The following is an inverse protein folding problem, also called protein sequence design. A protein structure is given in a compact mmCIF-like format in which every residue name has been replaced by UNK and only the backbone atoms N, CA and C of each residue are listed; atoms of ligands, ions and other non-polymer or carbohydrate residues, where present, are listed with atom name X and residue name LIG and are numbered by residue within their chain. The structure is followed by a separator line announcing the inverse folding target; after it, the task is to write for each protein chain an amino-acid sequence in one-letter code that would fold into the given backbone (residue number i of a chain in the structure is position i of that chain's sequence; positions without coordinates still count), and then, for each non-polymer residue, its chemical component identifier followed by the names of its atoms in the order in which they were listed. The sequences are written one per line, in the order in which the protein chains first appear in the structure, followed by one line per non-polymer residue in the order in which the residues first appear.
data_IF_226870612565
#
_entry.id   IF_226870612565
#
_cell.length_a   1.000
_cell.length_b   1.000
_cell.length_c   1.000
_cell.angle_alpha   90.00
_cell.angle_beta   90.00
_cell.angle_gamma   90.00
#
_symmetry.space_group_name_H-M   'P 1'
#
loop_
_entity.id
_entity.type
_entity.pdbx_description
1 polymer ?
#
# COMPACT_ATOMS: atom_id res chain seq x y z
N UNK A 1 32.97 -5.45 23.26
CA UNK A 1 31.65 -4.85 24.11
C UNK A 1 31.11 -4.10 23.65
N UNK A 2 31.95 -3.23 23.10
CA UNK A 2 31.49 -1.78 22.06
C UNK A 2 30.50 -2.05 21.41
N UNK A 3 31.16 -3.07 20.20
CA UNK A 3 30.38 -3.47 19.06
C UNK A 3 29.56 -4.29 19.40
N UNK A 4 29.28 -4.68 20.05
CA UNK A 4 27.87 -5.74 20.19
C UNK A 4 26.73 -4.24 20.96
N UNK A 5 27.26 -3.69 21.59
CA UNK A 5 26.57 -2.41 21.94
C UNK A 5 25.84 -1.55 20.52
N UNK A 6 26.37 -1.13 19.35
CA UNK A 6 26.18 -0.71 18.43
C UNK A 6 25.57 -1.78 17.92
N UNK A 7 25.83 -2.83 17.45
CA UNK A 7 24.60 -3.98 16.67
C UNK A 7 23.81 -3.59 17.45
N UNK A 8 23.34 -3.68 18.42
CA UNK A 8 21.86 -4.04 19.30
C UNK A 8 21.36 -2.30 18.86
N UNK A 9 21.84 -1.47 19.46
CA UNK A 9 21.35 -0.24 19.13
C UNK A 9 20.59 0.07 18.00
N UNK A 10 21.54 -0.38 16.43
CA UNK A 10 21.35 -0.30 15.01
C UNK A 10 19.99 -1.46 14.81
N UNK A 11 19.79 -2.25 15.59
CA UNK A 11 18.47 -3.70 15.36
C UNK A 11 17.60 -2.81 16.42
N UNK A 12 17.19 -2.80 17.36
CA UNK A 12 16.81 -1.68 18.24
C UNK A 12 15.81 -0.41 17.32
N UNK A 13 16.53 0.15 17.11
CA UNK A 13 16.04 1.02 15.99
C UNK A 13 15.40 1.46 14.69
N UNK A 14 16.08 -0.02 13.97
CA UNK A 14 14.96 -0.49 13.09
C UNK A 14 13.79 -1.27 13.55
N UNK A 15 14.24 -2.02 14.55
CA UNK A 15 12.81 -2.63 15.05
C UNK A 15 11.85 -1.33 15.57
N UNK A 16 12.25 -0.81 15.63
CA UNK A 16 10.95 0.63 16.68
C UNK A 16 10.55 1.09 15.24
N UNK A 17 11.31 1.58 14.61
CA UNK A 17 10.62 2.11 12.88
C UNK A 17 10.07 1.34 12.39
N UNK A 18 10.28 -0.22 12.62
CA UNK A 18 9.22 -0.89 11.22
C UNK A 18 8.35 -1.29 11.95
N UNK A 19 8.22 -1.85 13.64
CA UNK A 19 7.49 -2.43 14.30
C UNK A 19 6.26 -1.77 14.79
N UNK A 20 5.14 -1.52 14.31
CA UNK A 20 3.71 -0.82 14.71
C UNK A 20 4.07 -0.99 16.77
N UNK A 21 3.99 -0.04 17.38
CA UNK A 21 4.42 -0.12 18.58
C UNK A 21 2.73 0.81 19.49
N UNK A 22 2.17 1.54 18.40
CA UNK A 22 1.15 2.34 18.87
C UNK A 22 -0.32 1.85 18.95
N UNK A 23 -0.48 0.12 18.80
CA UNK A 23 -1.62 -0.38 18.89
C UNK A 23 -2.37 -0.46 17.42
N UNK A 24 -3.95 -0.50 18.48
CA UNK A 24 -5.08 -0.18 17.25
C UNK A 24 -5.58 1.37 17.35
N UNK A 25 -6.08 1.11 16.23
CA UNK A 25 -6.92 2.94 16.23
C UNK A 25 -7.80 2.82 17.05
N UNK A 26 -8.15 3.95 17.63
CA UNK A 26 -9.16 4.43 18.27
C UNK A 26 -10.51 4.92 17.93
N UNK A 27 -11.93 5.17 18.73
CA UNK A 27 -12.73 5.82 18.06
C UNK A 27 -12.39 7.28 17.42
N UNK A 28 -11.75 7.78 17.92
CA UNK A 28 -11.48 9.47 18.30
C UNK A 28 -10.69 9.27 16.13
N UNK A 29 -10.19 8.35 16.10
CA UNK A 29 -8.89 8.26 15.23
C UNK A 29 -9.61 7.90 13.50
N UNK A 30 -10.48 7.03 13.97
CA UNK A 30 -11.21 6.30 12.84
C UNK A 30 -12.19 7.70 12.78
N UNK A 31 -12.72 7.97 12.89
CA UNK A 31 -13.94 9.24 13.20
C UNK A 31 -13.11 10.07 12.50
N UNK A 32 -11.46 10.63 12.87
CA UNK A 32 -11.03 11.78 12.04
C UNK A 32 -10.24 11.08 10.53
N UNK A 33 -10.24 10.25 10.32
CA UNK A 33 -9.77 9.88 8.95
C UNK A 33 -10.86 9.42 7.95
N UNK A 34 -12.58 9.26 8.75
CA UNK A 34 -13.68 9.15 7.91
C UNK A 34 -14.10 11.14 7.55
N UNK A 35 -13.56 11.91 8.19
CA UNK A 35 -13.81 13.02 7.89
C UNK A 35 -13.14 13.59 7.41
N UNK A 36 -11.68 13.29 6.89
CA UNK A 36 -11.24 13.92 5.84
C UNK A 36 -11.17 13.14 4.49
N UNK A 37 -11.66 12.15 4.70
CA UNK A 37 -12.23 10.98 3.75
C UNK A 37 -13.37 11.72 2.96
N UNK A 38 -14.14 11.94 3.65
CA UNK A 38 -15.78 13.00 3.17
C UNK A 38 -15.45 14.50 3.12
N UNK A 39 -13.92 14.84 3.60
CA UNK A 39 -13.77 16.56 2.97
C UNK A 39 -13.10 16.42 1.88
N UNK A 40 -12.24 15.32 1.94
CA UNK A 40 -11.97 15.15 0.18
C UNK A 40 -12.37 14.73 -0.74
N UNK A 41 -13.54 14.10 -0.28
CA UNK A 41 -14.42 13.89 -1.71
C UNK A 41 -15.25 14.94 -1.96
N UNK A 42 -15.43 16.42 -0.98
CA UNK A 42 -16.31 17.54 -1.26
C UNK A 42 -15.53 18.50 -1.97
N UNK A 43 -14.34 18.32 -1.65
CA UNK A 43 -13.58 19.48 -1.89
C UNK A 43 -13.34 19.12 -3.83
N UNK A 44 -13.25 17.93 -4.05
CA UNK A 44 -13.27 17.87 -5.81
C UNK A 44 -15.02 17.36 -5.96
N UNK A 45 -15.93 18.17 -5.33
CA UNK A 45 -17.06 18.15 -5.60
C UNK A 45 -17.88 16.45 -6.09
N UNK A 46 -17.47 15.61 -5.39
CA UNK A 46 -18.10 14.34 -5.33
C UNK A 46 -18.83 13.80 -4.06
N UNK A 47 -19.19 12.89 -3.98
CA UNK A 47 -19.39 12.50 -2.90
C UNK A 47 -18.56 11.10 -2.09
N UNK A 48 -18.48 10.63 -1.36
CA UNK A 48 -18.00 9.29 -1.08
C UNK A 48 -18.89 8.50 -1.27
N UNK A 49 -18.72 7.14 -2.15
CA UNK A 49 -19.59 5.88 -2.16
C UNK A 49 -20.08 5.18 -1.32
N UNK A 50 -21.18 5.29 -0.59
CA UNK A 50 -21.32 4.75 0.79
C UNK A 50 -20.75 3.08 1.09
N UNK A 51 -20.96 2.83 -0.17
CA UNK A 51 -20.32 0.74 0.48
C UNK A 51 -19.00 0.81 0.28
N UNK A 52 -18.20 1.81 -0.26
CA UNK A 52 -16.68 1.89 0.09
C UNK A 52 -16.74 2.89 1.23
N UNK A 53 -17.44 3.87 1.78
CA UNK A 53 -16.96 4.17 3.10
C UNK A 53 -17.16 3.14 4.44
N UNK A 54 -18.71 2.48 4.00
CA UNK A 54 -18.46 1.54 5.24
C UNK A 54 -17.79 0.35 5.41
N UNK A 55 -16.70 -0.29 3.98
CA UNK A 55 -15.74 -1.30 3.70
C UNK A 55 -14.83 -0.79 4.64
N UNK A 56 -14.46 1.00 4.31
CA UNK A 56 -13.20 1.36 5.46
C UNK A 56 -13.22 1.94 6.42
N UNK A 57 -14.94 2.03 7.08
CA UNK A 57 -14.72 2.19 8.25
C UNK A 57 -14.57 1.02 9.16
N UNK A 58 -15.49 -0.45 8.41
CA UNK A 58 -15.54 -1.58 9.03
C UNK A 58 -13.95 -1.94 9.20
N UNK A 59 -13.08 -2.15 7.88
CA UNK A 59 -11.63 -2.28 8.29
C UNK A 59 -11.12 -1.51 8.78
N UNK A 60 -11.32 0.01 9.11
CA UNK A 60 -10.34 0.77 10.91
C UNK A 60 -11.23 0.12 11.96
N UNK A 61 -12.54 -0.28 12.34
CA UNK A 61 -13.02 -0.95 13.35
C UNK A 61 -12.31 -2.03 13.90
N UNK A 62 -12.08 -2.83 12.87
CA UNK A 62 -11.53 -4.07 12.95
C UNK A 62 -9.82 -4.16 13.01
N UNK A 63 -8.99 -2.96 13.48
CA UNK A 63 -8.08 -2.44 13.77
C UNK A 63 -7.35 -3.94 14.99
N UNK A 64 -6.80 -4.59 14.59
CA UNK A 64 -5.36 -5.15 15.65
C UNK A 64 -4.54 -4.31 16.15
N UNK A 65 -4.03 -3.33 15.35
CA UNK A 65 -2.83 -2.56 15.99
C UNK A 65 -1.66 -3.53 14.87
N UNK A 66 -1.66 -4.42 13.97
CA UNK A 66 -0.59 -5.27 13.13
C UNK A 66 -0.18 -4.68 12.29
N UNK A 67 0.52 -5.29 11.50
CA UNK A 67 1.42 -5.01 10.01
C UNK A 67 -0.15 -6.03 9.20
N UNK A 68 -0.17 -5.76 7.64
CA UNK A 68 -1.64 -6.46 7.06
C UNK A 68 -0.13 -5.99 5.35
N UNK A 69 -0.93 -6.95 4.30
CA UNK A 69 -0.44 -6.76 3.24
C UNK A 69 -1.85 -6.35 2.52
N UNK A 70 -1.91 -5.35 1.43
CA UNK A 70 -2.46 -5.33 0.19
C UNK A 70 -2.05 -6.04 -0.73
N UNK A 71 -2.69 -7.09 -1.29
CA UNK A 71 -2.59 -7.74 -2.40
C UNK A 71 -3.05 -6.26 -3.52
N UNK A 72 -2.56 -6.37 -4.68
CA UNK A 72 -3.03 -5.74 -5.91
C UNK A 72 -2.79 -6.65 -7.22
N UNK A 73 -3.91 -6.69 -8.09
CA UNK A 73 -3.93 -7.06 -9.35
C UNK A 73 -3.77 -6.17 -9.93
N UNK A 74 -3.47 -5.74 -11.15
CA UNK A 74 -3.61 -4.58 -12.05
C UNK A 74 -3.54 -4.93 -13.58
N UNK A 75 -4.34 -4.74 -14.18
CA UNK A 75 -5.45 -4.39 -15.15
C UNK A 75 -5.12 -2.86 -16.44
N UNK A 76 -3.87 -2.97 -17.40
CA UNK A 76 -3.79 -1.65 -18.02
C UNK A 76 -4.65 -1.21 -19.27
N UNK A 77 -4.88 0.13 -19.71
CA UNK A 77 -5.59 0.10 -20.08
C UNK A 77 -4.91 0.29 -21.75
N UNK A 78 -5.24 -0.09 -22.65
CA UNK A 78 -4.42 -0.41 -24.28
C UNK A 78 -4.17 1.24 -24.66
N UNK A 79 -5.52 1.85 -24.15
CA UNK A 79 -5.19 3.44 -24.24
C UNK A 79 -6.03 4.00 -23.64
N UNK A 80 -5.15 5.17 -22.49
CA UNK A 80 -5.17 5.57 -20.81
C UNK A 80 -6.32 6.58 -21.29
N UNK A 81 -7.13 7.09 -20.39
CA UNK A 81 -7.85 8.28 -20.59
C UNK A 81 -7.32 9.61 -20.51
N UNK A 82 -7.37 10.47 -21.49
CA UNK A 82 -6.90 12.04 -21.45
C UNK A 82 -7.19 12.58 -20.00
N UNK A 83 -6.24 13.13 -19.59
CA UNK A 83 -5.66 13.72 -18.38
C UNK A 83 -5.55 15.05 -18.75
N UNK A 84 -5.72 16.45 -18.34
CA UNK A 84 -5.44 17.75 -19.04
C UNK A 84 -4.25 17.65 -18.50
N UNK A 85 -3.35 17.30 -17.75
CA UNK A 85 -2.03 17.19 -17.06
C UNK A 85 -0.94 15.79 -17.24
N UNK A 86 -1.18 15.10 -18.57
CA UNK A 86 -0.94 14.00 -19.71
C UNK A 86 -0.72 15.17 -20.80
N UNK A 87 0.93 15.14 -21.01
CA UNK A 87 1.03 15.85 -22.35
C UNK A 87 0.89 14.42 -23.38
N UNK A 88 0.12 14.68 -24.65
CA UNK A 88 -0.34 13.44 -25.38
C UNK A 88 0.27 12.23 -25.75
N UNK A 89 1.30 12.14 -25.54
CA UNK A 89 2.20 10.44 -25.64
C UNK A 89 2.95 10.24 -24.74
N UNK A 90 2.11 10.31 -23.40
CA UNK A 90 2.84 9.27 -22.14
C UNK A 90 2.14 7.66 -22.37
N UNK A 91 2.78 6.79 -22.04
CA UNK A 91 2.26 5.33 -22.13
C UNK A 91 1.24 5.33 -20.93
N UNK A 92 1.10 4.10 -20.98
CA UNK A 92 -0.14 3.76 -19.85
C UNK A 92 0.91 3.73 -18.48
N UNK A 93 1.72 2.56 -18.75
CA UNK A 93 2.21 2.54 -17.67
C UNK A 93 3.15 3.68 -17.18
N UNK A 94 3.94 4.82 -18.40
CA UNK A 94 4.21 5.98 -17.83
C UNK A 94 3.06 6.65 -16.61
N UNK A 95 1.94 6.49 -17.16
CA UNK A 95 0.90 7.25 -16.13
C UNK A 95 0.77 6.58 -15.13
N UNK A 96 0.65 5.28 -14.58
CA UNK A 96 0.60 4.62 -13.62
C UNK A 96 1.61 4.90 -12.61
N UNK A 97 3.18 5.37 -13.45
CA UNK A 97 4.22 5.55 -13.01
C UNK A 97 4.73 7.26 -12.15
N UNK A 98 3.34 8.27 -12.93
CA UNK A 98 3.47 9.20 -11.97
C UNK A 98 2.00 9.47 -10.74
N UNK A 99 1.71 7.96 -10.03
CA UNK A 99 0.79 7.62 -9.50
C UNK A 99 2.08 7.05 -8.38
N UNK A 100 3.23 5.65 -8.67
CA UNK A 100 3.62 4.86 -7.91
C UNK A 100 5.14 5.81 -7.36
N UNK A 101 5.72 6.96 -8.25
CA UNK A 101 6.48 7.79 -7.89
C UNK A 101 6.41 8.86 -7.25
N UNK A 102 5.00 9.00 -6.49
CA UNK A 102 4.43 9.67 -5.31
C UNK A 102 4.40 8.78 -4.28
N UNK A 103 3.71 7.97 -4.57
CA UNK A 103 3.25 6.77 -3.29
C UNK A 103 4.85 6.24 -2.85
N UNK A 104 5.76 5.95 -3.53
CA UNK A 104 6.69 5.22 -2.84
C UNK A 104 7.41 5.77 -1.77
N UNK A 105 7.71 7.01 -1.68
CA UNK A 105 8.08 7.91 -0.87
C UNK A 105 7.18 8.36 0.74
N UNK A 106 6.22 7.51 0.48
CA UNK A 106 5.05 8.35 1.09
C UNK A 106 4.89 6.33 1.94
N UNK A 107 5.43 5.57 1.20
CA UNK A 107 4.83 4.15 2.02
C UNK A 107 6.68 4.30 3.10
N UNK A 108 7.63 4.23 2.09
CA UNK A 108 8.85 3.96 2.85
C UNK A 108 8.95 4.98 4.15
N UNK A 109 8.45 6.43 4.11
CA UNK A 109 8.28 7.11 4.72
C UNK A 109 7.93 6.50 6.55
N UNK A 110 6.51 5.45 6.39
CA UNK A 110 5.75 5.18 7.00
C UNK A 110 6.23 3.41 7.56
N UNK A 111 7.24 2.76 7.20
CA UNK A 111 7.67 1.93 7.23
C UNK A 111 6.94 0.83 6.73
N UNK A 112 6.29 1.28 5.33
CA UNK A 112 5.74 0.48 4.72
C UNK A 112 6.39 0.43 3.41
N UNK A 113 6.09 -1.18 2.51
CA UNK A 113 7.09 -0.97 1.32
C UNK A 113 6.50 -2.47 0.26
N UNK A 114 6.90 -2.06 -0.72
CA UNK A 114 6.20 -3.25 -1.24
C UNK A 114 7.27 -4.87 -1.20
N UNK A 115 6.71 -6.02 -0.93
CA UNK A 115 7.25 -7.13 -0.32
C UNK A 115 7.32 -7.58 -2.14
N UNK A 116 6.88 -7.37 -2.99
CA UNK A 116 6.91 -8.28 -4.20
C UNK A 116 6.35 -7.26 -5.05
N UNK A 117 6.57 -7.52 -6.29
CA UNK A 117 5.73 -6.95 -7.63
C UNK A 117 6.41 -7.68 -8.62
N UNK A 118 5.61 -7.86 -9.78
CA UNK A 118 5.70 -8.28 -10.91
C UNK A 118 4.48 -8.65 -11.87
N UNK A 119 5.21 -8.86 -13.28
CA UNK A 119 4.41 -8.42 -14.13
C UNK A 119 3.74 -10.28 -14.95
N UNK A 120 2.62 -10.24 -14.94
CA UNK A 120 2.26 -11.57 -15.56
C UNK A 120 2.74 -11.79 -16.58
N UNK A 121 2.88 -13.62 -16.90
CA UNK A 121 3.46 -14.20 -17.98
C UNK A 121 2.48 -14.73 -18.71
N UNK A 122 1.35 -14.85 -18.68
CA UNK A 122 0.06 -15.85 -19.08
C UNK A 122 -1.48 -15.10 -18.85
N UNK A 123 -2.38 -15.36 -19.77
CA UNK A 123 -3.84 -15.44 -18.53
C UNK A 123 -4.10 -16.50 -17.67
N UNK A 124 -4.80 -15.54 -16.60
CA UNK A 124 -5.49 -16.60 -15.95
C UNK A 124 -5.35 -17.84 -15.81
N UNK A 125 -5.13 -18.94 -15.25
CA UNK A 125 -4.95 -20.40 -15.83
C UNK A 125 -6.17 -20.94 -15.25
N UNK A 126 -7.06 -20.28 -13.76
CA UNK A 126 -8.19 -20.96 -12.69
C UNK A 126 -9.13 -19.89 -12.63
N UNK A 127 -10.19 -19.89 -13.00
CA UNK A 127 -11.25 -18.75 -12.71
C UNK A 127 -12.51 -19.32 -11.98
N UNK A 128 -12.52 -18.92 -11.12
CA UNK A 128 -14.09 -19.97 -10.59
C UNK A 128 -14.61 -18.35 -10.14
N UNK A 129 -16.12 -17.94 -10.79
CA UNK A 129 -17.20 -17.19 -9.51
C UNK A 129 -17.21 -15.58 -9.91
N UNK A 130 -15.75 -15.54 -10.58
CA UNK A 130 -15.26 -14.31 -10.66
C UNK A 130 -15.39 -13.63 -12.51
N UNK A 131 -16.28 -12.93 -12.84
CA UNK A 131 -16.44 -12.07 -14.60
C UNK A 131 -15.25 -11.64 -14.72
N UNK A 132 -14.74 -11.38 -16.07
CA UNK A 132 -13.44 -10.54 -16.44
C UNK A 132 -12.26 -10.71 -15.28
N UNK A 133 -12.15 -11.82 -15.46
CA UNK A 133 -10.58 -12.44 -14.41
C UNK A 133 -9.53 -12.55 -15.71
N UNK A 134 -9.97 -13.26 -16.37
CA UNK A 134 -8.84 -13.73 -17.68
C UNK A 134 -7.13 -12.76 -17.77
N UNK A 135 -7.18 -11.73 -17.75
CA UNK A 135 -6.58 -10.97 -18.28
C UNK A 135 -5.67 -9.94 -16.87
N UNK A 136 -4.86 -10.14 -17.12
CA UNK A 136 -4.07 -9.25 -15.49
C UNK A 136 -2.55 -9.11 -16.18
N UNK A 137 -2.12 -8.01 -15.91
CA UNK A 137 -0.70 -7.50 -16.44
C UNK A 137 0.24 -7.76 -15.18
N UNK A 138 -0.21 -7.27 -13.92
CA UNK A 138 0.96 -7.51 -13.03
C UNK A 138 -0.31 -7.46 -11.58
N UNK A 139 0.60 -8.33 -10.51
CA UNK A 139 0.27 -8.45 -9.44
C UNK A 139 1.57 -7.65 -8.57
N UNK A 140 1.16 -7.03 -6.88
CA UNK A 140 2.45 -6.32 -6.30
C UNK A 140 1.24 -6.40 -4.67
N UNK A 141 2.47 -6.67 -3.58
CA UNK A 141 1.76 -7.10 -2.70
C UNK A 141 2.57 -6.26 -2.16
N UNK A 142 2.12 -5.13 -1.28
CA UNK A 142 2.70 -3.96 -0.29
C UNK A 142 1.98 -4.11 1.32
N UNK A 143 3.19 -4.49 1.74
CA UNK A 143 3.43 -4.34 3.52
C UNK A 143 2.61 -2.62 3.72
N UNK A 144 1.98 -2.95 4.66
CA UNK A 144 1.51 -1.61 5.11
C UNK A 144 2.30 -1.51 7.24
N UNK A 145 2.47 -1.13 7.62
CA UNK A 145 3.46 -1.19 8.74
C UNK A 145 1.88 -1.26 10.14
N UNK A 146 0.94 -0.53 9.88
CA UNK A 146 -0.26 -0.88 10.39
C UNK A 146 -1.71 0.10 9.14
N UNK A 147 -2.79 -0.12 10.00
CA UNK A 147 -4.22 -0.18 8.78
C UNK A 147 -4.01 2.17 9.22
N UNK A 148 -3.42 2.43 10.60
CA UNK A 148 -3.23 3.87 10.40
C UNK A 148 -2.36 4.03 9.43
N UNK A 149 -1.28 4.04 8.89
CA UNK A 149 -0.34 4.26 8.16
C UNK A 149 -0.39 4.00 6.77
N UNK A 150 -1.76 3.32 6.29
CA UNK A 150 -2.33 3.13 5.23
C UNK A 150 -3.24 4.49 5.05
N UNK A 151 -4.16 4.79 5.94
CA UNK A 151 -5.38 6.18 6.36
C UNK A 151 -4.43 7.15 6.09
N UNK A 152 -3.40 7.78 6.48
CA UNK A 152 -2.78 8.57 6.68
C UNK A 152 -2.59 9.06 4.93
N UNK A 153 -2.05 8.01 4.48
CA UNK A 153 -1.75 8.09 3.07
C UNK A 153 -2.56 8.11 2.49
N UNK A 154 -4.05 7.73 2.55
CA UNK A 154 -5.09 7.71 1.62
C UNK A 154 -6.19 8.93 2.07
N UNK A 155 -6.16 9.12 2.69
CA UNK A 155 -6.61 10.53 3.80
C UNK A 155 -5.55 11.97 3.36
N UNK A 156 -4.21 11.60 2.47
CA UNK A 156 -3.71 12.94 2.24
C UNK A 156 -3.95 13.89 1.10
N UNK A 157 -4.54 14.70 0.93
CA UNK A 157 -4.70 15.59 -0.33
C UNK A 157 -3.91 15.57 -1.61
N UNK A 158 -2.92 15.34 -1.45
CA UNK A 158 -1.44 15.33 -2.57
C UNK A 158 -1.82 13.65 -3.25
N UNK A 159 -2.08 12.45 -2.30
CA UNK A 159 -2.18 11.28 -2.71
C UNK A 159 -3.94 11.49 -3.70
N UNK A 160 -4.73 12.02 -3.15
CA UNK A 160 -5.86 11.93 -3.69
C UNK A 160 -5.89 12.38 -5.01
N UNK A 161 -5.78 13.85 -5.13
CA UNK A 161 -5.13 13.97 -6.30
C UNK A 161 -4.04 13.32 -7.61
N UNK A 162 -2.98 12.39 -7.02
CA UNK A 162 -2.19 11.12 -8.05
C UNK A 162 -3.17 10.45 -7.99
N UNK A 163 -4.33 9.67 -7.13
CA UNK A 163 -4.71 8.58 -7.84
C UNK A 163 -5.70 8.69 -8.77
N UNK A 164 -5.77 9.85 -9.29
CA UNK A 164 -6.56 10.12 -11.00
C UNK A 164 -5.69 9.50 -11.80
N UNK A 165 -4.44 9.77 -11.87
CA UNK A 165 -3.27 9.07 -12.73
C UNK A 165 -3.29 7.21 -12.60
N UNK A 166 -3.67 6.81 -11.47
CA UNK A 166 -3.67 5.03 -11.27
C UNK A 166 -5.04 4.97 -12.02
N UNK A 167 -6.41 5.65 -11.68
CA UNK A 167 -7.92 5.26 -12.52
C UNK A 167 -7.68 5.62 -13.62
N UNK A 168 -7.19 6.41 -14.51
CA UNK A 168 -6.43 6.92 -15.77
C UNK A 168 -6.21 5.94 -17.10
N UNK A 169 -5.05 5.29 -15.42
CA UNK A 169 -4.41 4.20 -16.61
C UNK A 169 -4.64 2.86 -16.81
N UNK A 170 -5.93 2.44 -15.71
CA UNK A 170 -6.19 1.13 -15.09
C UNK A 170 -7.87 0.93 -15.79
N UNK A 171 -7.32 -0.41 -16.57
CA UNK A 171 -8.88 -0.86 -17.35
C UNK A 171 -9.67 -1.77 -15.81
N UNK A 172 -8.72 -2.34 -15.21
CA UNK A 172 -9.50 -2.97 -13.71
C UNK A 172 -8.54 -3.20 -12.97
N UNK A 173 -9.01 -3.08 -11.42
CA UNK A 173 -8.03 -3.44 -10.45
C UNK A 173 -8.72 -4.08 -8.99
N UNK A 174 -8.03 -4.87 -8.77
CA UNK A 174 -8.63 -5.22 -7.83
C UNK A 174 -7.62 -5.55 -6.23
N UNK A 175 -8.10 -4.76 -5.04
CA UNK A 175 -7.17 -4.75 -3.97
C UNK A 175 -7.44 -5.17 -2.79
N UNK A 176 -7.09 -6.21 -1.93
CA UNK A 176 -7.65 -6.59 -0.64
C UNK A 176 -6.89 -6.80 0.20
N UNK A 177 -6.82 -6.60 1.26
CA UNK A 177 -5.74 -6.71 2.70
C UNK A 177 -5.89 -8.13 3.23
N UNK A 178 -4.95 -8.84 3.43
CA UNK A 178 -4.80 -10.15 3.91
C UNK A 178 -3.64 -10.14 4.95
N UNK A 179 -3.68 -11.14 5.93
CA UNK A 179 -2.57 -11.33 7.14
C UNK A 179 -1.87 -12.24 6.77
N UNK A 180 -0.38 -12.22 6.50
CA UNK A 180 0.36 -13.52 6.08
C UNK A 180 0.27 -14.41 7.39
N UNK A 181 -0.01 -15.69 6.71
CA UNK A 181 0.45 -17.07 7.96
C UNK A 181 1.81 -17.39 8.08
N UNK A 182 2.56 -17.29 6.71
CA UNK A 182 4.16 -17.66 6.53
C UNK A 182 4.59 -16.62 5.99
N UNK A 183 5.81 -16.25 6.34
CA UNK A 183 6.98 -15.00 5.70
C UNK A 183 7.63 -14.93 5.91
N UNK A 184 8.95 -15.41 4.83
CA UNK A 184 10.34 -16.05 5.07
C UNK A 184 11.26 -14.72 4.90
N UNK A 185 10.78 -13.81 4.30
CA UNK A 185 11.11 -12.43 3.83
C UNK A 185 11.08 -11.19 4.54
N UNK A 186 10.89 -11.34 5.52
CA UNK A 186 10.96 -10.47 7.36
C UNK A 186 11.93 -9.75 7.23
N UNK A 187 11.47 -8.31 7.15
CA UNK A 187 13.68 -7.51 6.82
C UNK A 187 13.87 -7.55 8.67
N UNK A 188 12.71 -7.92 9.63
CA UNK A 188 13.44 -7.56 10.89
C UNK A 188 14.41 -9.37 11.32
N UNK A 189 14.11 -10.50 10.77
CA UNK A 189 15.15 -11.32 10.51
C UNK A 189 16.20 -11.82 9.44
N UNK A 190 16.03 -10.89 8.65
CA UNK A 190 17.00 -10.23 7.65
C UNK A 190 17.65 -10.17 8.42
N UNK A 191 17.65 -8.77 8.81
CA UNK A 191 18.83 -7.99 9.67
C UNK A 191 19.27 -8.27 10.85
N UNK A 192 18.17 -9.04 11.67
CA UNK A 192 19.05 -9.84 12.64
C UNK A 192 20.39 -10.83 12.48
N UNK A 193 20.29 -11.87 11.09
CA UNK A 193 20.84 -12.51 10.88
C UNK A 193 22.51 -11.87 10.54
N UNK A 194 21.70 -10.74 9.62
CA UNK A 194 22.97 -10.09 8.83
C UNK A 194 24.16 -8.98 10.24
N UNK A 195 23.39 -8.74 10.80
CA UNK A 195 23.69 -8.65 12.12
C UNK A 195 24.57 -9.43 12.96
N UNK A 196 23.90 -10.37 13.14
CA UNK A 196 24.79 -11.55 14.02
C UNK A 196 25.98 -12.21 13.37
N UNK A 197 25.81 -12.33 12.15
CA UNK A 197 26.99 -13.18 11.33
C UNK A 197 27.93 -11.63 11.45
N UNK A 198 27.78 -10.51 11.07
CA UNK A 198 28.65 -9.54 11.43
C UNK A 198 29.48 -9.15 12.78
N UNK A 199 28.74 -9.39 13.75
CA UNK A 199 28.93 -9.55 15.41
C UNK A 199 29.98 -10.51 15.32
N UNK A 200 30.05 -11.81 14.75
CA UNK A 200 30.69 -13.05 15.28
C UNK A 200 31.94 -13.07 14.33
N UNK A 201 32.45 -12.20 13.51
CA UNK A 201 33.75 -11.78 12.63
C UNK A 201 33.93 -10.46 13.05
#
# INVERSE_FOLDING_TARGET
MKFWLLIGIIYTSFFLWYTNLSGNLNDEEIKFFLDKLERNAKDRGSSLDQDRYDRIKVFMEEDDGKEFFMINNLDLKENHELLKEIEGEDSTEAILGKYTDHIMPELLKRASHPIFMGNSIHVSMDIVGIENAEIWDSAAVIRYKSRRALMEIATNPVFERKHKFKVAALEKTIAYPIKLDFYLGDPRIILAFILLIIGLF
#
